data_IF_859536938959
#
_entry.id   IF_859536938959
#
_cell.length_a   1.000
_cell.length_b   1.000
_cell.length_c   1.000
_cell.angle_alpha   90.00
_cell.angle_beta   90.00
_cell.angle_gamma   90.00
#
_symmetry.space_group_name_H-M   'P 1'
#
loop_
_entity.id
_entity.type
_entity.pdbx_description
1 polymer ?
#
# COMPACT_ATOMS: atom_id res chain seq x y z
N UNK A 1 -35.16 5.03 -10.14
CA UNK A 1 -36.11 6.08 -10.43
C UNK A 1 -36.06 7.07 -9.89
N UNK A 2 -35.80 8.10 -10.40
CA UNK A 2 -35.23 9.37 -10.68
C UNK A 2 -36.06 10.68 -10.30
N UNK A 3 -36.16 11.46 -9.15
CA UNK A 3 -36.92 12.18 -9.06
C UNK A 3 -36.48 13.80 -10.02
N UNK A 4 -37.98 14.94 -10.54
CA UNK A 4 -37.82 15.61 -11.13
C UNK A 4 -36.24 16.61 -11.14
N UNK A 5 -35.72 16.83 -10.09
CA UNK A 5 -34.48 17.54 -9.71
C UNK A 5 -33.01 17.26 -10.55
N UNK A 6 -32.80 16.30 -10.58
CA UNK A 6 -31.97 15.23 -10.95
C UNK A 6 -30.66 15.27 -9.79
N UNK A 7 -31.20 15.62 -8.43
CA UNK A 7 -31.01 14.84 -7.44
C UNK A 7 -30.98 13.55 -6.84
N UNK A 8 -29.47 13.27 -7.19
CA UNK A 8 -29.45 11.44 -6.66
C UNK A 8 -30.38 11.42 -5.08
N UNK A 9 -30.87 10.26 -4.83
CA UNK A 9 -32.11 9.94 -3.96
C UNK A 9 -31.25 9.73 -2.30
N UNK A 10 -30.41 9.21 -2.86
CA UNK A 10 -28.99 8.74 -1.76
C UNK A 10 -28.02 9.34 -1.22
N UNK A 11 -27.88 10.96 -1.72
CA UNK A 11 -26.69 11.87 -1.48
C UNK A 11 -25.21 11.74 -1.84
N UNK A 12 -24.30 11.89 -0.92
CA UNK A 12 -23.27 11.58 -0.62
C UNK A 12 -22.60 10.17 -0.03
N UNK A 13 -24.12 9.71 0.69
CA UNK A 13 -23.88 8.52 1.69
C UNK A 13 -24.27 7.48 0.85
N UNK A 14 -24.72 7.44 -0.50
CA UNK A 14 -25.27 6.30 -0.84
C UNK A 14 -23.91 5.09 -0.75
N UNK A 15 -24.42 3.89 -0.48
CA UNK A 15 -23.29 2.64 0.16
C UNK A 15 -22.59 2.39 -1.23
N UNK A 16 -23.75 2.19 -2.65
CA UNK A 16 -23.00 2.20 -3.37
C UNK A 16 -22.13 3.05 -4.19
N UNK A 17 -21.96 4.33 -3.91
CA UNK A 17 -21.17 5.01 -3.96
C UNK A 17 -19.61 5.03 -3.44
N UNK A 18 -19.50 4.24 -2.23
CA UNK A 18 -18.90 3.78 -1.75
C UNK A 18 -17.58 3.15 -2.54
N UNK A 19 -16.32 4.40 -2.33
CA UNK A 19 -15.15 3.69 -3.21
C UNK A 19 -14.44 2.60 -2.89
N UNK A 20 -14.96 2.21 -1.31
CA UNK A 20 -13.97 1.37 -0.57
C UNK A 20 -15.12 0.34 -0.20
N UNK A 21 -14.46 -1.44 -0.55
CA UNK A 21 -15.28 -2.47 -0.04
C UNK A 21 -14.20 -2.82 1.53
N UNK A 22 -14.64 -3.07 2.47
CA UNK A 22 -13.92 -3.93 3.91
C UNK A 22 -15.14 -5.48 3.59
N UNK A 23 -14.04 -6.26 3.63
CA UNK A 23 -14.72 -7.59 3.95
C UNK A 23 -13.99 -8.60 5.29
N UNK A 24 -14.40 -8.25 5.83
CA UNK A 24 -14.55 -9.37 7.69
C UNK A 24 -14.30 -10.79 7.24
N UNK A 25 -12.97 -11.42 7.25
CA UNK A 25 -12.95 -12.80 7.12
C UNK A 25 -12.87 -13.41 8.43
N UNK A 26 -14.17 -14.62 8.22
CA UNK A 26 -14.02 -15.01 9.51
C UNK A 26 -13.37 -16.28 9.49
N UNK A 27 -12.70 -16.50 11.24
CA UNK A 27 -11.64 -17.93 11.03
C UNK A 27 -12.49 -19.18 10.43
N UNK A 28 -13.37 -19.49 10.05
CA UNK A 28 -13.82 -20.55 9.17
C UNK A 28 -13.85 -20.38 7.91
N UNK A 29 -13.66 -18.94 7.13
CA UNK A 29 -14.19 -18.71 5.76
C UNK A 29 -12.88 -19.81 4.98
N UNK A 30 -12.99 -19.99 3.88
CA UNK A 30 -11.67 -20.36 3.17
C UNK A 30 -11.91 -19.60 2.20
N UNK A 31 -10.39 -19.82 1.61
CA UNK A 31 -10.24 -19.21 0.23
C UNK A 31 -10.72 -18.92 -0.68
N UNK A 32 -11.78 -19.73 -1.03
CA UNK A 32 -12.69 -19.33 -1.57
C UNK A 32 -13.76 -18.59 -1.73
N UNK A 33 -14.21 -18.65 -0.56
CA UNK A 33 -15.52 -17.49 -0.33
C UNK A 33 -14.83 -15.97 -0.39
N UNK A 34 -13.73 -16.00 0.37
CA UNK A 34 -12.95 -14.51 0.42
C UNK A 34 -12.80 -14.19 -0.84
N UNK A 35 -12.35 -15.00 -2.40
CA UNK A 35 -12.04 -14.91 -3.77
C UNK A 35 -13.19 -14.13 -3.97
N UNK A 36 -14.39 -15.09 -4.47
CA UNK A 36 -15.33 -14.51 -4.39
C UNK A 36 -15.93 -13.30 -4.00
N UNK A 37 -15.80 -12.86 -2.81
CA UNK A 37 -16.29 -11.86 -2.17
C UNK A 37 -15.52 -10.46 -2.72
N UNK A 38 -13.82 -10.55 -2.65
CA UNK A 38 -13.35 -9.80 -3.48
C UNK A 38 -13.95 -9.44 -5.18
N UNK A 39 -13.86 -10.51 -5.69
CA UNK A 39 -14.78 -10.44 -6.84
C UNK A 39 -16.27 -9.28 -6.76
N UNK A 40 -16.51 -9.92 -6.20
CA UNK A 40 -18.17 -9.40 -6.29
C UNK A 40 -18.13 -7.88 -5.71
N UNK A 41 -16.93 -7.39 -4.73
CA UNK A 41 -16.61 -6.08 -4.40
C UNK A 41 -16.68 -5.16 -5.93
N UNK A 42 -15.47 -5.98 -6.91
CA UNK A 42 -14.93 -5.40 -8.01
C UNK A 42 -16.12 -4.99 -9.14
N UNK A 43 -17.00 -5.79 -9.19
CA UNK A 43 -17.89 -6.20 -9.45
C UNK A 43 -18.82 -5.21 -9.49
N UNK A 44 -19.04 -4.66 -8.38
CA UNK A 44 -19.74 -3.33 -7.49
C UNK A 44 -19.18 -1.94 -7.98
N UNK A 45 -17.60 -2.09 -8.60
CA UNK A 45 -17.15 -0.62 -9.14
C UNK A 45 -16.33 -0.12 -7.88
N UNK A 46 -16.09 -0.83 -6.85
CA UNK A 46 -14.95 -0.60 -5.77
C UNK A 46 -13.57 -0.48 -6.43
N UNK A 47 -12.89 1.11 -6.09
CA UNK A 47 -11.92 1.20 -6.00
C UNK A 47 -11.05 0.77 -5.64
N UNK A 48 -11.22 0.38 -4.36
CA UNK A 48 -10.25 -0.38 -3.15
C UNK A 48 -11.12 -1.22 -2.34
N UNK A 49 -10.33 -2.37 -1.92
CA UNK A 49 -11.52 -3.25 -0.74
C UNK A 49 -10.01 -4.01 -0.02
N UNK A 50 -10.50 -3.66 1.49
CA UNK A 50 -9.86 -4.29 2.26
C UNK A 50 -10.10 -4.96 3.35
N UNK A 51 -9.41 -5.72 3.21
CA UNK A 51 -9.55 -7.44 3.66
C UNK A 51 -9.30 -7.99 4.65
N UNK A 52 -10.00 -7.80 5.95
CA UNK A 52 -9.33 -7.72 7.86
C UNK A 52 -9.92 -9.29 7.64
N UNK A 53 -8.25 -9.61 7.95
CA UNK A 53 -7.56 -11.04 8.17
C UNK A 53 -7.94 -11.08 10.25
N UNK A 54 -8.70 -12.17 10.80
CA UNK A 54 -8.18 -12.32 11.92
C UNK A 54 -7.13 -12.90 11.93
N UNK A 55 -6.67 -12.73 13.68
CA UNK A 55 -5.37 -13.48 13.92
C UNK A 55 -5.53 -15.37 13.72
N UNK A 56 -6.57 -16.14 13.76
CA UNK A 56 -6.87 -16.93 13.56
C UNK A 56 -7.12 -17.11 12.07
N UNK A 57 -7.30 -17.76 10.68
CA UNK A 57 -8.10 -17.42 10.15
C UNK A 57 -7.70 -18.95 9.60
N UNK A 58 -8.65 -19.46 8.50
CA UNK A 58 -7.92 -20.98 7.67
C UNK A 58 -7.90 -20.50 6.01
N UNK A 59 -8.71 -19.37 5.66
CA UNK A 59 -8.06 -18.37 4.20
C UNK A 59 -6.49 -18.58 4.51
N UNK A 60 -6.07 -17.95 3.25
CA UNK A 60 -4.33 -17.06 3.33
C UNK A 60 -3.34 -17.68 4.28
N UNK A 61 -3.70 -19.34 4.50
CA UNK A 61 -2.72 -19.69 5.73
C UNK A 61 -0.88 -20.24 4.70
N UNK A 62 -0.77 -19.68 3.33
CA UNK A 62 0.15 -20.33 2.58
C UNK A 62 0.43 -19.15 1.63
N UNK A 63 1.85 -19.14 1.75
CA UNK A 63 2.02 -18.40 0.89
C UNK A 63 1.61 -18.15 -1.04
N UNK A 64 1.55 -19.87 -1.21
CA UNK A 64 0.48 -20.31 -2.31
C UNK A 64 -1.12 -19.59 -2.71
N UNK A 65 -1.36 -19.48 -1.57
CA UNK A 65 -3.01 -18.93 -1.71
C UNK A 65 -2.69 -17.35 -1.88
N UNK A 66 -1.72 -16.47 -1.61
CA UNK A 66 -1.17 -14.95 -1.82
C UNK A 66 -0.90 -15.01 -3.62
N UNK A 67 -0.35 -15.94 -4.30
CA UNK A 67 -0.20 -16.14 -5.45
C UNK A 67 -1.38 -16.57 -6.08
N UNK A 68 -2.47 -17.20 -6.05
CA UNK A 68 -3.65 -17.24 -6.62
C UNK A 68 -4.15 -15.71 -6.82
N UNK A 69 -4.28 -15.22 -5.72
CA UNK A 69 -4.76 -13.62 -5.18
C UNK A 69 -3.57 -12.43 -6.44
N UNK A 70 -2.21 -12.94 -6.98
CA UNK A 70 -1.39 -12.04 -7.51
C UNK A 70 -1.25 -12.19 -9.09
N UNK A 71 -1.80 -13.31 -9.34
CA UNK A 71 -2.52 -13.45 -10.61
C UNK A 71 -4.27 -13.15 -11.16
N UNK A 72 -5.02 -12.78 -10.12
CA UNK A 72 -6.11 -12.09 -9.98
C UNK A 72 -6.55 -11.11 -10.00
N UNK A 73 -5.64 -10.22 -9.40
CA UNK A 73 -5.40 -8.98 -9.14
C UNK A 73 -4.80 -8.56 -10.69
N UNK A 74 -4.29 -9.00 -11.55
CA UNK A 74 -4.16 -8.54 -12.70
C UNK A 74 -5.31 -8.09 -13.73
N UNK A 75 -5.93 -8.82 -13.56
CA UNK A 75 -7.85 -8.83 -13.67
C UNK A 75 -8.77 -7.46 -13.56
N UNK A 76 -8.57 -7.82 -12.02
CA UNK A 76 -9.03 -6.47 -11.15
C UNK A 76 -9.08 -5.20 -11.46
N UNK A 77 -9.82 -4.19 -11.61
CA UNK A 77 -9.82 -3.09 -11.49
C UNK A 77 -9.70 -2.58 -9.91
N UNK A 78 -10.05 -3.28 -9.23
CA UNK A 78 -10.17 -2.55 -7.51
C UNK A 78 -8.93 -3.27 -6.83
N UNK A 79 -8.39 -2.16 -6.26
CA UNK A 79 -6.76 -2.37 -5.43
C UNK A 79 -7.29 -3.36 -4.20
N UNK A 80 -6.63 -4.36 -4.32
CA UNK A 80 -6.69 -4.91 -3.04
C UNK A 80 -5.55 -4.78 -1.62
N UNK A 81 -6.09 -3.94 -0.51
CA UNK A 81 -5.22 -4.05 0.87
C UNK A 81 -6.18 -4.90 1.92
N UNK A 82 -4.86 -5.51 2.46
CA UNK A 82 -4.80 -6.34 3.76
C UNK A 82 -5.01 -5.47 5.15
N UNK A 83 -5.72 -5.74 5.74
CA UNK A 83 -5.26 -5.64 7.30
C UNK A 83 -5.50 -6.98 7.92
N UNK A 84 -3.90 -7.23 9.01
CA UNK A 84 -3.83 -8.10 9.56
C UNK A 84 -2.88 -8.28 11.11
N UNK A 85 -2.96 -8.60 11.33
CA UNK A 85 -2.17 -8.59 12.90
C UNK A 85 -1.07 -8.72 12.52
N UNK A 86 -0.01 -7.84 13.34
CA UNK A 86 1.51 -7.66 12.56
C UNK A 86 1.57 -9.34 13.18
N UNK A 87 2.74 -9.75 12.60
CA UNK A 87 3.47 -11.64 13.08
C UNK A 87 3.84 -12.50 12.03
N UNK A 88 4.45 -13.31 12.32
CA UNK A 88 5.16 -14.48 11.03
C UNK A 88 3.28 -15.06 10.63
N UNK A 89 3.01 -15.08 9.26
CA UNK A 89 1.96 -15.34 8.96
C UNK A 89 0.97 -14.55 7.77
N UNK A 90 -0.31 -14.58 7.74
CA UNK A 90 -0.69 -13.73 6.24
C UNK A 90 0.09 -12.58 6.63
N UNK A 91 0.20 -12.01 6.83
CA UNK A 91 0.56 -10.31 7.14
C UNK A 91 2.16 -10.35 5.96
N UNK A 92 2.95 -11.52 6.43
CA UNK A 92 4.24 -11.45 6.01
C UNK A 92 4.06 -11.74 4.25
N UNK A 93 3.38 -13.54 4.28
CA UNK A 93 3.26 -13.70 2.69
C UNK A 93 2.18 -12.92 2.09
N UNK A 94 1.44 -12.06 2.38
CA UNK A 94 0.63 -10.65 1.92
C UNK A 94 2.11 -10.17 1.46
N UNK A 95 2.70 -9.59 2.35
CA UNK A 95 3.58 -8.57 1.83
C UNK A 95 4.85 -8.95 1.02
N UNK A 96 5.59 -10.34 0.91
CA UNK A 96 6.24 -10.66 0.05
C UNK A 96 5.50 -10.78 -1.22
N UNK A 97 3.93 -10.54 -1.87
CA UNK A 97 3.44 -10.55 -2.60
C UNK A 97 3.53 -9.16 -3.17
N UNK A 98 3.73 -8.58 -2.72
CA UNK A 98 3.98 -6.66 -3.12
C UNK A 98 2.16 -6.43 -2.50
N UNK A 99 1.25 -6.97 -1.54
CA UNK A 99 0.46 -6.36 -1.17
C UNK A 99 0.51 -5.23 -0.22
N UNK A 100 -0.32 -4.51 0.20
CA UNK A 100 -0.43 -2.96 0.70
C UNK A 100 -0.50 -4.03 2.08
N UNK A 101 -0.47 -3.97 3.34
CA UNK A 101 -0.61 -4.30 4.52
C UNK A 101 -0.77 -3.68 5.52
N UNK A 102 -1.66 -3.58 6.60
CA UNK A 102 -1.83 -2.59 7.36
C UNK A 102 -1.90 -3.35 8.73
N UNK A 103 -1.66 -3.23 9.74
CA UNK A 103 -1.47 -4.25 11.10
C UNK A 103 -3.35 -3.79 11.87
N UNK A 104 -3.66 -2.54 11.50
CA UNK A 104 -5.14 -2.21 12.15
C UNK A 104 -5.73 -1.63 11.13
N UNK A 105 -7.09 -1.82 11.30
CA UNK A 105 -8.42 -0.80 10.91
C UNK A 105 -8.11 1.05 10.93
N UNK A 106 -8.01 0.83 12.32
CA UNK A 106 -7.56 2.34 12.37
C UNK A 106 -5.89 2.64 11.41
N UNK A 107 -5.47 1.82 11.47
CA UNK A 107 -4.14 2.41 10.49
C UNK A 107 -4.04 2.37 9.07
N UNK A 108 -4.73 1.93 8.65
CA UNK A 108 -5.51 1.95 7.15
C UNK A 108 -6.52 3.09 7.27
N UNK A 109 -7.31 3.72 7.97
CA UNK A 109 -8.32 4.65 8.24
C UNK A 109 -7.47 6.03 8.32
N UNK A 110 -6.29 5.94 8.96
CA UNK A 110 -5.86 6.89 9.28
C UNK A 110 -4.57 7.48 7.96
N UNK A 111 -4.17 5.83 7.01
CA UNK A 111 -3.37 6.27 5.97
C UNK A 111 -4.51 6.78 4.94
N UNK A 112 -5.87 6.55 4.62
CA UNK A 112 -6.56 7.02 3.42
C UNK A 112 -7.07 8.62 4.33
N UNK A 113 -6.72 9.08 5.40
CA UNK A 113 -7.15 10.14 5.85
C UNK A 113 -6.32 11.30 5.61
N UNK A 114 -4.90 10.58 5.48
CA UNK A 114 -3.61 11.39 5.02
C UNK A 114 -3.60 11.32 3.50
N UNK A 115 -3.50 10.42 2.88
CA UNK A 115 -4.05 10.70 1.19
C UNK A 115 -4.97 11.81 0.93
N UNK A 116 -6.28 11.40 1.61
CA UNK A 116 -7.30 12.58 1.43
C UNK A 116 -6.70 14.20 1.40
N UNK A 117 -5.89 14.02 2.84
CA UNK A 117 -5.55 15.24 2.63
C UNK A 117 -4.26 16.01 1.99
N UNK A 118 -3.74 15.15 1.47
CA UNK A 118 -2.37 15.31 0.22
C UNK A 118 -2.89 15.61 -1.00
N UNK A 119 -4.23 14.87 -1.31
CA UNK A 119 -5.22 15.01 -2.66
C UNK A 119 -5.85 16.36 -2.46
N UNK A 120 -6.04 16.77 -1.69
CA UNK A 120 -6.78 18.23 -1.32
C UNK A 120 -5.61 19.38 -1.23
N UNK A 121 -4.54 19.18 -1.23
CA UNK A 121 -3.12 19.89 -1.20
C UNK A 121 -2.97 20.46 -2.38
N UNK A 122 -2.92 20.09 -3.61
CA UNK A 122 -2.63 20.19 -5.05
C UNK A 122 -2.69 21.89 -5.10
N UNK A 123 -1.91 22.64 -4.33
CA UNK A 123 -1.63 23.92 -4.81
C UNK A 123 -0.58 24.53 -3.47
N UNK A 124 0.20 24.14 -3.79
CA UNK A 124 1.88 24.51 -3.77
C UNK A 124 2.95 23.84 -3.61
N UNK A 125 3.46 23.79 -5.36
CA UNK A 125 5.19 23.39 -5.25
C UNK A 125 5.72 24.17 -4.24
N UNK A 126 6.75 23.46 -4.25
CA UNK A 126 8.13 24.01 -3.91
C UNK A 126 9.25 22.84 -3.51
N UNK A 127 8.97 21.93 -4.17
CA UNK A 127 10.53 20.85 -4.02
C UNK A 127 11.09 20.14 -5.46
N UNK A 128 12.39 21.57 -5.80
CA UNK A 128 12.79 21.25 -6.87
C UNK A 128 14.11 21.93 -6.93
N UNK A 129 15.52 21.45 -7.03
CA UNK A 129 16.79 22.17 -7.59
C UNK A 129 17.27 23.01 -6.84
N UNK A 130 18.16 22.75 -6.22
CA UNK A 130 19.73 22.77 -6.24
C UNK A 130 20.66 22.25 -5.38
N UNK A 131 21.06 21.26 -5.47
CA UNK A 131 22.56 20.89 -4.84
C UNK A 131 23.48 21.07 -5.63
N UNK A 132 23.83 22.20 -5.12
CA UNK A 132 25.88 22.78 -6.27
C UNK A 132 26.67 22.30 -4.97
N UNK A 133 27.34 21.18 -5.16
CA UNK A 133 28.17 21.28 -4.42
C UNK A 133 29.72 20.97 -5.63
N UNK A 134 30.40 21.91 -5.45
CA UNK A 134 31.53 22.48 -6.69
C UNK A 134 33.09 21.43 -6.00
N UNK A 135 33.11 20.15 -7.31
CA UNK A 135 34.54 19.83 -6.90
C UNK A 135 35.62 20.72 -7.76
N UNK A 136 36.37 21.42 -7.14
CA UNK A 136 37.14 22.17 -7.39
C UNK A 136 38.34 22.88 -5.77
N UNK A 137 38.97 21.54 -5.32
CA UNK A 137 40.20 22.40 -5.19
C UNK A 137 40.91 21.11 -4.08
N UNK A 138 41.79 20.12 -5.30
CA UNK A 138 42.95 19.13 -4.82
C UNK A 138 44.10 19.04 -5.69
N UNK A 139 44.59 20.29 -6.15
CA UNK A 139 45.97 20.06 -6.49
C UNK A 139 46.56 21.09 -6.07
N UNK A 140 47.87 20.02 -5.22
CA UNK A 140 49.20 20.66 -4.69
C UNK A 140 49.53 19.49 -4.13
N UNK A 141 50.56 18.52 -4.48
CA UNK A 141 51.81 18.02 -5.50
C UNK A 141 52.61 17.51 -3.95
N UNK A 142 53.13 16.58 -4.44
CA UNK A 142 54.29 16.33 -3.79
C UNK A 142 55.65 16.48 -3.87
N UNK A 143 56.63 16.70 -2.40
CA UNK A 143 57.59 16.32 -2.60
C UNK A 143 58.62 16.95 -1.38
N UNK A 144 59.36 15.75 -0.71
CA UNK A 144 60.34 15.67 0.24
C UNK A 144 60.84 14.27 0.76
N UNK A 145 61.67 14.04 -0.56
CA UNK A 145 62.64 13.01 -0.20
C UNK A 145 64.12 13.43 0.76
N UNK A 146 63.80 13.32 1.63
CA UNK A 146 65.49 12.85 2.08
C UNK A 146 65.99 11.31 2.89
N UNK A 147 66.69 10.74 1.73
CA UNK A 147 67.60 9.97 1.68
C UNK A 147 68.55 10.24 2.84
N UNK A 148 69.16 9.86 3.44
CA UNK A 148 70.13 9.32 3.44
C UNK A 148 71.16 8.91 5.47
N UNK A 149 71.87 7.28 5.53
CA UNK A 149 72.36 7.31 6.03
C UNK A 149 72.93 7.77 7.51
N UNK A 150 73.29 7.17 8.48
CA UNK A 150 74.94 7.22 8.77
C UNK A 150 74.63 6.59 10.61
N UNK A 151 75.46 6.26 11.53
CA UNK A 151 75.84 6.01 12.55
C UNK A 151 76.69 6.92 13.25
N UNK A 152 76.78 6.73 14.45
CA UNK A 152 77.59 6.14 14.88
C UNK A 152 77.11 4.94 15.95
#
# INVERSE_FOLDING_TARGET
MRQGDGADLLGANDPRSASIGIIYVAPTDDRQSVLAAILTQDKLGRKQVAVVLPETNRAFQRPVDFDGLKNMRRGLKTEIVFVAPGGPGPAEFARQRRFTVFTSLESYASSLRAEAAENGGAKKGLFGRRQKADPANARLAPTTDVIDMRRP
#
